data_IF_780932201239
#
_entry.id   IF_780932201239
#
_cell.length_a   1.000
_cell.length_b   1.000
_cell.length_c   1.000
_cell.angle_alpha   90.00
_cell.angle_beta   90.00
_cell.angle_gamma   90.00
#
_symmetry.space_group_name_H-M   'P 1'
#
loop_
_entity.id
_entity.type
_entity.pdbx_description
1 polymer ?
#
# COMPACT_ATOMS: atom_id res chain seq x y z
N UNK A 1 -31.01 18.37 -26.39
CA UNK A 1 -29.96 18.70 -25.09
C UNK A 1 -29.99 17.46 -24.11
N UNK A 2 -28.83 16.25 -24.44
CA UNK A 2 -28.73 15.16 -23.70
C UNK A 2 -27.56 14.44 -24.63
N UNK A 3 -27.05 14.06 -23.57
CA UNK A 3 -25.21 13.53 -24.15
C UNK A 3 -23.78 14.81 -23.91
N UNK A 4 -23.34 14.43 -22.62
CA UNK A 4 -22.06 15.06 -22.67
C UNK A 4 -21.68 14.14 -21.43
N UNK A 5 -22.13 13.57 -20.41
CA UNK A 5 -21.57 13.28 -19.67
C UNK A 5 -21.37 11.48 -19.14
N UNK A 6 -21.34 10.76 -20.08
CA UNK A 6 -20.87 9.74 -20.75
C UNK A 6 -19.05 9.79 -21.16
N UNK A 7 -18.27 10.76 -21.25
CA UNK A 7 -17.33 10.94 -21.79
C UNK A 7 -15.98 10.98 -21.72
N UNK A 8 -15.51 10.55 -20.52
CA UNK A 8 -14.35 10.34 -20.22
C UNK A 8 -13.65 8.89 -20.70
N UNK A 9 -14.43 7.67 -20.24
CA UNK A 9 -14.00 6.49 -20.53
C UNK A 9 -15.22 5.63 -21.65
N UNK A 10 -15.88 6.36 -22.48
CA UNK A 10 -16.80 6.20 -23.75
C UNK A 10 -16.01 6.45 -25.14
N UNK A 11 -15.05 7.72 -25.26
CA UNK A 11 -14.34 8.56 -25.89
C UNK A 11 -13.29 7.76 -26.26
N UNK A 12 -12.62 6.77 -24.92
CA UNK A 12 -11.42 5.95 -25.49
C UNK A 12 -11.91 4.62 -26.10
N UNK A 13 -12.87 4.08 -26.18
CA UNK A 13 -13.57 2.74 -26.29
C UNK A 13 -14.21 3.24 -28.17
N UNK A 14 -14.98 4.08 -28.10
CA UNK A 14 -15.77 4.41 -29.64
C UNK A 14 -14.73 5.10 -30.66
N UNK A 15 -13.26 5.29 -30.42
CA UNK A 15 -12.75 5.58 -31.38
C UNK A 15 -11.91 4.96 -32.03
N UNK A 16 -11.73 3.50 -31.51
CA UNK A 16 -11.25 1.98 -32.02
C UNK A 16 -11.57 1.55 -32.87
N UNK A 17 -13.37 1.49 -32.55
CA UNK A 17 -14.22 0.60 -33.55
C UNK A 17 -15.03 1.33 -34.97
N UNK A 18 -14.64 2.79 -35.05
CA UNK A 18 -14.84 3.11 -36.19
C UNK A 18 -13.88 3.41 -37.57
N UNK A 19 -12.52 2.70 -37.06
CA UNK A 19 -11.38 2.68 -38.32
C UNK A 19 -11.46 1.85 -39.37
N UNK A 20 -12.15 1.31 -39.32
CA UNK A 20 -12.13 -0.36 -39.99
C UNK A 20 -14.00 0.18 -41.20
N UNK A 21 -13.98 0.81 -41.86
CA UNK A 21 -14.69 1.19 -43.11
C UNK A 21 -14.33 2.39 -44.13
N UNK A 22 -13.47 1.96 -45.11
CA UNK A 22 -13.59 3.00 -46.14
C UNK A 22 -12.32 3.58 -46.43
N UNK A 23 -11.63 2.94 -47.47
CA UNK A 23 -11.07 3.82 -48.70
C UNK A 23 -9.48 4.55 -48.10
N UNK A 24 -8.69 3.86 -48.19
CA UNK A 24 -7.47 4.11 -49.24
C UNK A 24 -6.54 5.77 -48.84
N UNK A 25 -5.42 6.26 -48.00
CA UNK A 25 -4.38 6.34 -49.09
C UNK A 25 -2.91 5.84 -48.06
N UNK A 26 -1.70 5.50 -48.61
CA UNK A 26 -1.11 5.16 -48.18
C UNK A 26 0.03 6.54 -47.78
N UNK A 27 0.45 6.64 -46.58
CA UNK A 27 1.97 6.41 -46.42
C UNK A 27 2.37 7.05 -45.27
N UNK A 28 3.79 6.19 -44.76
CA UNK A 28 4.69 6.49 -43.83
C UNK A 28 4.58 7.84 -42.54
N UNK A 29 5.53 7.65 -41.76
CA UNK A 29 5.97 8.19 -40.93
C UNK A 29 5.83 9.42 -39.66
N UNK A 30 6.04 8.84 -38.52
CA UNK A 30 6.72 9.81 -37.35
C UNK A 30 6.03 11.07 -37.03
N UNK A 31 5.32 10.76 -35.79
CA UNK A 31 5.73 12.24 -34.65
C UNK A 31 4.64 13.70 -34.65
N UNK A 32 4.36 14.13 -33.59
CA UNK A 32 3.27 15.11 -33.29
C UNK A 32 1.88 14.79 -32.80
N UNK A 33 1.39 14.94 -32.10
CA UNK A 33 0.29 16.37 -31.55
C UNK A 33 0.21 15.63 -30.01
N UNK A 34 1.29 16.47 -29.08
CA UNK A 34 0.32 17.35 -27.88
C UNK A 34 -0.78 18.22 -28.08
N UNK A 35 -1.67 18.27 -27.01
CA UNK A 35 -2.37 19.32 -26.59
C UNK A 35 -1.77 19.93 -25.56
N UNK A 36 -1.08 21.20 -25.52
CA UNK A 36 -0.86 21.92 -24.49
C UNK A 36 -2.59 22.89 -24.00
N UNK A 37 -2.28 22.98 -22.61
CA UNK A 37 -2.72 24.05 -21.95
C UNK A 37 -1.81 24.99 -21.48
N UNK A 38 -1.49 26.13 -21.88
CA UNK A 38 -0.74 27.02 -21.70
C UNK A 38 -1.03 28.06 -20.31
N UNK A 39 -0.67 27.85 -19.32
CA UNK A 39 -0.70 28.81 -18.50
C UNK A 39 0.70 30.01 -17.90
N UNK A 40 0.56 31.11 -18.47
CA UNK A 40 2.17 31.85 -18.41
C UNK A 40 1.28 32.43 -16.72
N UNK A 41 2.62 32.47 -16.02
CA UNK A 41 3.18 34.07 -15.61
C UNK A 41 4.39 34.00 -14.86
N UNK A 42 5.27 35.07 -15.54
CA UNK A 42 6.82 35.25 -14.86
C UNK A 42 7.34 35.50 -13.89
N UNK A 43 9.00 34.44 -14.49
CA UNK A 43 9.67 34.35 -13.26
C UNK A 43 10.67 35.61 -13.68
N UNK A 44 11.22 36.42 -12.95
CA UNK A 44 11.81 37.91 -12.97
C UNK A 44 13.23 36.96 -12.74
N UNK A 45 14.46 37.11 -13.34
CA UNK A 45 16.09 36.86 -13.22
C UNK A 45 16.55 37.65 -12.41
N UNK A 46 17.07 36.93 -11.25
CA UNK A 46 18.23 37.44 -10.72
C UNK A 46 19.53 36.24 -10.49
N UNK A 47 20.30 36.30 -11.64
CA UNK A 47 21.79 35.65 -11.33
C UNK A 47 22.20 36.30 -10.41
N UNK A 48 22.91 35.76 -9.47
CA UNK A 48 23.75 35.95 -8.64
C UNK A 48 25.03 34.80 -8.02
N UNK A 49 25.35 34.30 -8.25
CA UNK A 49 26.07 33.44 -8.14
C UNK A 49 27.39 32.93 -6.78
N UNK A 50 26.47 31.67 -6.30
CA UNK A 50 27.16 31.58 -4.49
C UNK A 50 27.05 29.61 -4.46
N UNK A 51 28.20 29.83 -4.84
CA UNK A 51 29.08 27.73 -4.38
C UNK A 51 28.75 28.03 -2.49
N UNK A 52 28.37 27.13 -2.03
CA UNK A 52 28.40 27.08 -0.65
C UNK A 52 29.41 25.39 -0.61
N UNK A 53 30.88 25.42 -0.16
CA UNK A 53 31.24 24.55 0.34
C UNK A 53 30.74 23.97 0.62
N UNK A 54 31.07 22.42 0.88
CA UNK A 54 30.08 21.49 1.77
C UNK A 54 31.00 21.55 3.43
N UNK A 55 30.64 22.28 3.96
CA UNK A 55 30.74 21.72 5.76
C UNK A 55 29.95 20.75 6.49
N UNK A 56 30.27 19.83 6.71
CA UNK A 56 29.50 19.19 7.79
C UNK A 56 28.46 17.77 7.49
N UNK A 57 29.34 16.97 6.33
CA UNK A 57 28.81 15.87 6.27
C UNK A 57 28.76 15.22 7.90
N UNK A 58 27.95 14.62 8.19
CA UNK A 58 27.91 13.57 9.44
C UNK A 58 28.29 11.96 9.11
N UNK A 59 29.05 11.21 9.57
CA UNK A 59 29.49 10.09 8.71
C UNK A 59 28.63 8.72 9.16
N UNK A 60 28.02 8.98 9.72
CA UNK A 60 26.68 8.25 9.62
C UNK A 60 24.89 7.64 8.85
N UNK A 61 24.92 9.34 7.84
CA UNK A 61 24.08 9.60 6.79
C UNK A 61 24.35 8.86 5.62
N UNK A 62 25.63 8.48 5.19
CA UNK A 62 26.00 7.63 4.05
C UNK A 62 27.06 6.78 4.15
N UNK A 63 26.85 5.71 5.52
CA UNK A 63 27.23 4.83 5.27
C UNK A 63 26.82 3.63 4.27
N UNK A 64 28.15 3.14 3.69
CA UNK A 64 28.26 2.44 2.52
C UNK A 64 28.21 0.74 3.22
N UNK A 65 27.47 -0.36 3.33
CA UNK A 65 27.55 -1.19 4.00
C UNK A 65 28.80 -2.12 3.10
N UNK A 66 29.25 -1.91 2.60
CA UNK A 66 30.57 -2.82 1.96
C UNK A 66 31.33 -2.95 3.24
N UNK A 67 31.41 -1.92 4.05
CA UNK A 67 32.77 -2.15 5.52
C UNK A 67 31.76 -2.83 7.07
N UNK A 68 30.58 -3.44 6.75
CA UNK A 68 30.32 -4.06 7.89
C UNK A 68 30.34 -5.46 8.02
N UNK A 69 31.24 -5.93 7.05
CA UNK A 69 31.56 -7.52 6.95
C UNK A 69 33.15 -7.75 7.98
N UNK A 70 33.52 -6.80 8.60
CA UNK A 70 34.89 -6.97 9.38
C UNK A 70 34.56 -6.79 10.58
N UNK A 71 34.18 -7.80 11.71
CA UNK A 71 34.09 -7.61 13.32
C UNK A 71 35.63 -7.19 13.58
N UNK A 72 35.52 -5.94 14.81
CA UNK A 72 36.35 -5.92 16.40
C UNK A 72 35.60 -5.69 17.19
N UNK A 73 36.10 -6.03 18.29
CA UNK A 73 36.03 -6.31 19.73
C UNK A 73 35.46 -5.01 20.41
N UNK A 74 35.03 -5.18 21.63
CA UNK A 74 34.83 -4.23 22.84
C UNK A 74 35.54 -3.47 23.25
N UNK A 75 34.93 -2.22 23.31
CA UNK A 75 34.99 -1.09 24.86
C UNK A 75 34.13 -0.73 24.99
N UNK A 76 34.14 -0.74 26.81
CA UNK A 76 33.43 -0.42 27.48
C UNK A 76 32.78 1.28 27.57
N UNK A 77 32.18 1.66 28.83
CA UNK A 77 31.43 3.11 28.92
C UNK A 77 31.40 3.94 29.89
N UNK A 78 31.53 5.51 29.77
CA UNK A 78 31.83 6.62 30.63
C UNK A 78 30.32 7.44 30.91
N UNK A 79 29.85 7.55 32.43
CA UNK A 79 29.21 8.07 32.87
C UNK A 79 28.11 9.06 32.48
N UNK A 80 27.32 9.14 32.84
CA UNK A 80 26.02 9.86 33.07
C UNK A 80 25.95 11.52 34.37
N UNK A 81 25.01 12.08 33.85
CA UNK A 81 24.24 13.31 34.29
C UNK A 81 24.30 14.71 34.28
N UNK A 82 23.36 15.76 34.45
CA UNK A 82 21.91 15.87 34.97
C UNK A 82 20.79 16.97 33.96
N UNK A 83 20.00 16.22 34.18
CA UNK A 83 18.39 17.19 34.03
C UNK A 83 18.28 18.81 34.40
N UNK A 84 17.43 19.34 33.71
CA UNK A 84 16.10 20.49 34.15
C UNK A 84 15.19 20.85 32.91
N UNK A 85 13.82 20.34 32.75
CA UNK A 85 13.00 21.44 32.86
C UNK A 85 12.65 21.91 32.82
N UNK A 86 11.72 22.54 32.21
CA UNK A 86 9.93 22.61 31.75
C UNK A 86 9.60 23.42 30.42
N UNK A 87 8.81 23.01 29.50
CA UNK A 87 7.37 23.70 29.98
C UNK A 87 6.66 23.10 28.80
N UNK A 88 5.18 22.73 29.44
CA UNK A 88 3.90 21.93 28.73
C UNK A 88 2.75 22.50 28.61
N UNK A 89 2.43 22.65 27.58
CA UNK A 89 0.66 23.02 27.42
C UNK A 89 0.22 21.92 27.11
N UNK A 90 -0.84 21.95 28.41
CA UNK A 90 -1.98 20.50 28.58
C UNK A 90 -2.81 20.85 27.10
N UNK A 91 -3.25 19.54 26.18
CA UNK A 91 -4.27 19.82 25.84
C UNK A 91 -5.30 18.61 26.69
N UNK A 92 -6.46 18.39 26.74
CA UNK A 92 -7.34 18.24 27.43
C UNK A 92 -7.63 16.83 26.26
N UNK A 93 -7.84 15.62 26.34
CA UNK A 93 -8.46 14.06 25.59
C UNK A 93 -9.63 14.60 26.63
N UNK A 94 -10.73 14.17 26.03
CA UNK A 94 -11.92 13.44 26.49
C UNK A 94 -12.16 12.33 25.53
N UNK A 95 -11.44 11.20 26.84
CA UNK A 95 -11.80 9.80 26.08
C UNK A 95 -12.68 9.14 26.81
N UNK A 96 -13.69 9.18 26.17
CA UNK A 96 -14.87 8.29 26.66
C UNK A 96 -14.45 6.77 26.82
N UNK A 97 -14.20 6.16 28.26
CA UNK A 97 -13.89 4.96 28.15
C UNK A 97 -14.80 4.45 28.35
N UNK A 98 -15.70 3.18 28.05
CA UNK A 98 -16.48 2.26 28.39
C UNK A 98 -15.38 1.64 28.71
N UNK A 99 -15.62 1.19 30.15
CA UNK A 99 -15.03 -0.22 30.65
C UNK A 99 -15.57 -1.21 30.37
N UNK A 100 -14.23 -2.03 29.78
CA UNK A 100 -14.23 -3.65 29.70
C UNK A 100 -13.03 -4.03 30.85
N UNK A 101 -13.51 -4.78 31.70
CA UNK A 101 -13.16 -5.48 32.44
C UNK A 101 -11.82 -5.00 33.37
N UNK A 102 -12.20 -5.16 34.91
CA UNK A 102 -11.01 -4.34 35.95
C UNK A 102 -9.67 -5.43 35.82
N UNK A 103 -8.43 -5.02 35.72
CA UNK A 103 -7.10 -5.63 35.71
C UNK A 103 -6.98 -5.99 36.90
N UNK A 104 -6.98 -7.27 37.45
CA UNK A 104 -5.93 -8.11 38.33
C UNK A 104 -5.21 -7.44 38.58
N UNK A 105 -4.20 -6.74 39.55
CA UNK A 105 -2.98 -6.94 39.91
C UNK A 105 -2.15 -7.96 40.09
N UNK A 106 -0.99 -8.18 38.95
CA UNK A 106 -0.08 -9.39 38.57
C UNK A 106 1.12 -8.84 38.35
N UNK A 107 2.49 -8.61 39.14
CA UNK A 107 3.63 -8.05 38.49
C UNK A 107 4.41 -9.36 38.06
N UNK A 108 3.64 -10.39 37.27
CA UNK A 108 4.74 -11.40 36.79
C UNK A 108 4.08 -12.17 35.77
N UNK A 109 3.30 -11.27 34.62
CA UNK A 109 2.39 -11.84 33.67
C UNK A 109 3.08 -12.18 32.37
N UNK A 110 4.63 -12.05 32.25
CA UNK A 110 5.84 -11.96 31.11
C UNK A 110 6.07 -13.61 30.94
N UNK A 111 5.33 -14.66 31.94
CA UNK A 111 5.29 -16.03 31.19
C UNK A 111 4.42 -16.66 30.86
N UNK A 112 3.62 -16.40 30.45
CA UNK A 112 2.68 -17.66 29.86
C UNK A 112 2.45 -17.31 28.09
N UNK A 113 3.64 -16.64 27.09
CA UNK A 113 3.72 -16.39 26.30
C UNK A 113 4.68 -16.96 25.21
N UNK A 114 5.38 -17.87 26.18
CA UNK A 114 6.65 -17.96 25.29
C UNK A 114 6.44 -19.06 24.18
N UNK A 115 5.23 -19.84 24.21
CA UNK A 115 5.02 -21.03 22.78
C UNK A 115 5.34 -19.94 21.36
N UNK A 116 4.36 -18.63 21.19
CA UNK A 116 3.55 -18.36 20.25
C UNK A 116 5.08 -17.05 19.71
N UNK A 117 6.05 -16.70 20.79
CA UNK A 117 6.95 -15.76 20.85
C UNK A 117 8.06 -16.58 20.50
N UNK A 118 7.84 -17.80 20.18
CA UNK A 118 9.04 -18.70 19.69
C UNK A 118 8.98 -19.10 18.55
N UNK A 119 7.39 -19.23 17.81
CA UNK A 119 7.32 -19.58 16.79
C UNK A 119 7.11 -18.00 15.99
N UNK A 120 6.71 -16.93 16.08
CA UNK A 120 6.93 -15.61 15.90
C UNK A 120 8.23 -15.10 15.53
N UNK A 121 9.03 -15.67 16.54
CA UNK A 121 10.96 -15.10 16.16
C UNK A 121 11.68 -16.35 14.87
N UNK A 122 10.80 -17.34 15.35
CA UNK A 122 11.41 -18.43 13.67
C UNK A 122 10.58 -17.53 12.86
N UNK A 123 9.58 -17.25 12.50
CA UNK A 123 9.24 -16.32 10.90
C UNK A 123 10.37 -15.43 11.07
N UNK A 124 10.64 -14.47 11.67
CA UNK A 124 11.15 -13.75 11.74
C UNK A 124 12.80 -14.04 10.99
N UNK A 125 12.95 -15.03 11.52
CA UNK A 125 14.34 -15.40 10.78
C UNK A 125 14.45 -16.19 9.07
N UNK A 126 13.07 -15.53 8.50
CA UNK A 126 12.34 -16.20 6.77
C UNK A 126 11.91 -14.84 6.77
N UNK A 127 11.48 -13.28 7.18
CA UNK A 127 11.44 -12.33 7.21
C UNK A 127 11.86 -11.68 5.35
N UNK A 128 12.84 -11.96 5.00
CA UNK A 128 13.52 -12.18 3.25
C UNK A 128 12.78 -12.71 2.44
N UNK A 129 11.82 -13.58 2.91
CA UNK A 129 10.91 -14.60 1.81
C UNK A 129 9.68 -13.95 1.20
N UNK A 130 9.51 -14.06 0.41
CA UNK A 130 8.57 -13.16 -0.07
C UNK A 130 7.12 -13.89 0.15
N UNK A 131 6.97 -15.35 0.60
CA UNK A 131 6.30 -16.12 1.00
C UNK A 131 5.53 -15.81 2.16
N UNK A 132 6.39 -14.64 3.16
CA UNK A 132 6.13 -14.51 4.35
C UNK A 132 4.59 -14.52 4.90
N UNK A 133 4.02 -15.36 5.82
CA UNK A 133 2.56 -15.19 5.95
C UNK A 133 2.23 -14.18 7.28
N UNK A 134 2.23 -12.91 6.46
CA UNK A 134 2.07 -12.27 7.49
C UNK A 134 0.69 -12.22 8.34
N UNK A 135 -0.71 -12.68 8.14
CA UNK A 135 -1.82 -12.93 8.42
C UNK A 135 -1.41 -14.09 10.20
N UNK A 136 -0.55 -14.92 9.94
CA UNK A 136 0.04 -15.80 10.63
C UNK A 136 0.57 -15.19 11.61
N UNK A 137 1.75 -13.98 11.33
CA UNK A 137 2.70 -13.63 12.23
C UNK A 137 1.65 -12.47 13.20
N UNK A 138 1.15 -12.14 12.86
CA UNK A 138 0.09 -11.43 13.23
C UNK A 138 -0.73 -11.66 14.10
N UNK A 139 -1.13 -13.01 13.84
CA UNK A 139 -1.98 -13.83 15.17
C UNK A 139 -1.36 -14.40 16.26
N UNK A 140 0.35 -14.43 15.53
CA UNK A 140 1.29 -15.13 16.75
C UNK A 140 1.83 -14.01 17.53
N UNK A 141 1.63 -12.76 16.99
CA UNK A 141 2.29 -11.54 17.99
C UNK A 141 0.75 -10.68 18.85
N UNK A 142 -0.46 -11.21 18.66
CA UNK A 142 -1.64 -10.43 19.00
C UNK A 142 -2.21 -9.35 18.94
N UNK A 143 -1.57 -9.10 17.15
CA UNK A 143 -2.24 -8.16 16.52
C UNK A 143 -0.92 -6.85 16.71
N UNK A 144 0.54 -7.34 17.15
CA UNK A 144 1.33 -6.47 17.48
C UNK A 144 2.52 -6.87 16.02
N UNK A 145 1.93 -7.11 14.98
CA UNK A 145 2.77 -7.96 13.72
C UNK A 145 3.46 -6.23 13.56
N UNK A 146 3.20 -5.51 12.97
CA UNK A 146 3.78 -4.08 12.81
C UNK A 146 5.24 -3.78 13.48
N UNK A 147 5.03 -3.60 14.96
CA UNK A 147 5.39 -3.34 16.24
C UNK A 147 6.86 -4.27 15.95
N UNK A 148 6.57 -5.54 16.15
CA UNK A 148 7.41 -6.67 15.86
C UNK A 148 8.83 -6.81 14.63
N UNK A 149 7.32 -6.62 13.64
CA UNK A 149 8.35 -6.95 12.52
C UNK A 149 9.62 -5.31 12.31
N UNK A 150 8.90 -4.55 11.86
CA UNK A 150 9.62 -3.06 11.95
C UNK A 150 10.93 -2.73 12.60
N UNK A 151 10.73 -3.40 14.37
CA UNK A 151 11.49 -3.56 14.86
C UNK A 151 13.17 -4.05 14.69
N UNK A 152 12.57 -5.95 14.51
CA UNK A 152 13.26 -6.55 13.75
C UNK A 152 14.13 -6.19 13.12
N UNK A 153 12.97 -5.43 11.43
CA UNK A 153 13.77 -5.05 10.67
C UNK A 153 14.96 -4.24 10.77
N UNK A 154 14.58 -3.27 11.61
CA UNK A 154 15.84 -1.94 12.18
C UNK A 154 16.90 -2.68 12.70
N UNK A 155 16.46 -3.33 13.68
CA UNK A 155 17.80 -4.12 14.25
C UNK A 155 18.70 -5.15 12.89
N UNK A 156 18.10 -5.66 12.20
CA UNK A 156 18.58 -6.50 11.16
C UNK A 156 19.72 -5.74 9.85
N UNK A 157 19.38 -4.47 9.77
CA UNK A 157 20.00 -3.60 9.12
C UNK A 157 21.06 -2.64 10.15
N UNK A 158 20.84 -3.13 10.96
CA UNK A 158 21.70 -1.90 12.30
C UNK A 158 21.59 -0.99 12.29
N UNK A 159 20.24 -0.05 12.29
CA UNK A 159 19.38 1.20 12.44
C UNK A 159 19.66 1.51 13.61
N UNK A 160 19.65 0.71 14.43
CA UNK A 160 19.76 1.12 16.03
C UNK A 160 20.69 1.97 16.43
N UNK A 161 21.83 0.75 16.06
CA UNK A 161 23.26 1.30 15.97
C UNK A 161 23.96 2.20 15.56
N UNK A 162 23.49 2.73 14.11
CA UNK A 162 24.03 3.65 13.16
C UNK A 162 23.45 5.36 13.46
N UNK A 163 21.97 5.09 13.67
CA UNK A 163 21.38 6.38 14.10
C UNK A 163 21.38 6.89 15.67
N UNK A 164 21.87 5.29 16.55
CA UNK A 164 21.76 5.84 17.88
C UNK A 164 20.41 6.19 18.16
N UNK A 165 19.29 5.28 17.88
CA UNK A 165 17.83 5.27 18.28
C UNK A 165 18.27 4.78 19.77
N UNK A 166 17.71 5.41 20.77
CA UNK A 166 17.12 4.90 22.38
C UNK A 166 15.57 3.44 21.68
N UNK A 167 15.89 2.52 22.03
CA UNK A 167 14.85 1.28 21.38
C UNK A 167 13.61 1.40 22.47
N UNK A 168 13.71 2.46 23.84
CA UNK A 168 12.67 2.54 24.68
C UNK A 168 12.00 3.36 23.27
N UNK A 169 12.41 4.76 23.16
CA UNK A 169 11.87 5.64 22.24
C UNK A 169 11.15 5.13 20.61
N UNK A 170 12.06 3.89 20.30
CA UNK A 170 11.54 3.42 18.69
C UNK A 170 10.65 2.51 19.55
N UNK A 171 10.73 1.74 20.37
CA UNK A 171 9.45 1.15 20.27
C UNK A 171 8.25 1.20 20.89
N UNK A 172 8.21 3.10 21.66
CA UNK A 172 6.93 3.76 21.71
C UNK A 172 6.53 4.46 20.49
N UNK A 173 7.37 4.58 19.18
CA UNK A 173 7.10 5.20 18.50
C UNK A 173 6.47 4.21 17.56
N UNK A 174 6.84 3.02 17.37
CA UNK A 174 5.75 2.19 16.26
C UNK A 174 4.94 1.74 17.06
N UNK A 175 4.87 1.53 18.38
CA UNK A 175 3.72 1.60 18.71
C UNK A 175 2.73 2.79 19.08
N UNK A 176 2.91 3.82 18.81
CA UNK A 176 2.07 4.52 18.83
C UNK A 176 1.44 4.49 17.47
N UNK A 177 2.04 4.18 16.19
CA UNK A 177 1.90 3.80 14.91
C UNK A 177 1.15 3.18 14.81
N UNK A 178 1.31 1.61 15.06
CA UNK A 178 0.26 0.52 14.99
C UNK A 178 -0.96 1.12 15.65
N UNK A 179 -1.21 1.81 17.24
CA UNK A 179 -2.83 1.98 17.49
C UNK A 179 -3.64 3.11 16.86
N UNK A 180 -2.08 3.87 15.79
CA UNK A 180 -3.45 5.10 14.98
C UNK A 180 -3.53 4.39 13.40
N UNK A 181 -3.53 3.22 13.35
CA UNK A 181 -4.16 2.56 12.73
C UNK A 181 -5.61 1.49 12.95
N UNK A 182 -6.29 1.70 12.22
CA UNK A 182 -7.95 1.77 12.73
C UNK A 182 -8.13 0.31 12.40
N UNK A 183 -8.06 -0.42 13.57
CA UNK A 183 -8.21 -1.77 13.40
C UNK A 183 -9.50 -2.51 13.05
N UNK A 184 -10.45 -1.53 12.97
CA UNK A 184 -11.59 -1.89 12.26
C UNK A 184 -12.36 -1.34 10.66
N UNK A 185 -10.86 -1.23 10.12
CA UNK A 185 -10.75 -1.03 8.37
C UNK A 185 -10.59 -2.42 7.53
N UNK A 186 -11.29 -3.42 6.84
CA UNK A 186 -11.13 -4.75 6.57
C UNK A 186 -9.39 -4.38 6.02
N UNK A 187 -9.22 -3.28 5.61
CA UNK A 187 -7.93 -3.70 4.67
C UNK A 187 -6.55 -2.67 4.95
N UNK A 188 -7.05 -1.18 5.04
CA UNK A 188 -6.25 -0.13 5.39
C UNK A 188 -5.70 -0.02 7.12
N UNK A 189 -5.33 -1.42 7.56
CA UNK A 189 -4.84 -1.63 9.16
C UNK A 189 -3.76 -1.59 9.28
N UNK A 190 -2.82 -1.88 10.50
CA UNK A 190 -2.05 -1.93 10.57
C UNK A 190 -1.31 -3.33 10.33
N UNK A 191 -1.77 -4.30 9.84
CA UNK A 191 -1.36 -5.71 8.98
C UNK A 191 -1.32 -5.31 7.69
N UNK A 192 -1.99 -4.34 7.20
CA UNK A 192 -1.37 -4.11 5.69
C UNK A 192 -0.14 -2.87 5.78
N UNK A 193 0.03 -1.93 6.52
CA UNK A 193 1.14 -1.32 6.48
C UNK A 193 2.57 -2.74 7.10
N UNK A 194 2.44 -3.30 8.26
CA UNK A 194 3.39 -4.71 7.96
C UNK A 194 3.15 -5.55 6.93
N UNK A 195 2.45 -5.47 5.99
CA UNK A 195 2.77 -6.40 4.88
C UNK A 195 3.12 -5.64 3.71
N UNK A 196 3.39 -4.43 3.67
CA UNK A 196 4.08 -3.07 2.86
C UNK A 196 5.46 -3.18 3.18
N UNK A 197 5.45 -3.20 4.59
CA UNK A 197 6.90 -2.91 5.14
C UNK A 197 8.07 -4.54 5.25
N UNK A 198 7.18 -5.21 4.71
CA UNK A 198 7.79 -6.70 4.89
C UNK A 198 8.04 -6.59 3.05
N UNK A 199 7.41 -6.55 2.74
CA UNK A 199 7.52 -6.31 1.09
C UNK A 199 8.45 -5.39 0.69
N UNK A 200 8.73 -4.32 0.88
CA UNK A 200 9.74 -2.93 0.80
C UNK A 200 10.86 -3.53 1.54
N UNK A 201 11.12 -4.20 2.80
CA UNK A 201 12.21 -4.99 2.75
C UNK A 201 12.87 -5.89 2.02
N UNK A 202 12.19 -6.91 1.31
CA UNK A 202 12.47 -7.58 -0.04
C UNK A 202 12.82 -6.46 -1.22
N UNK A 203 12.06 -5.88 -1.44
CA UNK A 203 13.11 -4.65 -2.26
C UNK A 203 13.82 -4.30 -1.83
N UNK A 204 14.09 -3.96 -0.89
CA UNK A 204 15.53 -3.34 -0.55
C UNK A 204 16.69 -4.02 -0.42
N UNK A 205 16.27 -5.82 -1.02
CA UNK A 205 17.40 -6.61 -0.59
C UNK A 205 17.22 -6.90 -2.33
N UNK A 206 16.97 -6.57 -3.04
CA UNK A 206 17.43 -6.77 -4.48
C UNK A 206 18.74 -6.03 -5.12
N UNK A 207 19.67 -6.92 -5.81
CA UNK A 207 20.96 -6.84 -5.72
C UNK A 207 21.32 -4.83 -6.16
N UNK A 208 20.10 -4.40 -7.42
CA UNK A 208 21.20 -2.88 -7.72
C UNK A 208 20.69 -2.07 -6.37
N UNK A 209 20.05 -2.17 -5.58
CA UNK A 209 18.98 -1.04 -4.21
C UNK A 209 20.24 -1.90 -2.83
N UNK A 210 20.76 -2.80 -3.12
CA UNK A 210 20.93 -3.31 -1.96
C UNK A 210 22.99 -2.68 -1.56
N UNK A 211 23.32 -2.48 -3.05
CA UNK A 211 24.34 -1.80 -3.48
C UNK A 211 24.55 -0.59 -3.59
N UNK A 212 23.45 -0.27 -3.69
CA UNK A 212 23.65 1.37 -3.22
C UNK A 212 22.89 2.38 -3.02
N UNK A 213 21.98 2.13 -1.66
CA UNK A 213 21.38 2.50 -0.74
C UNK A 213 22.07 2.87 0.36
N UNK A 214 22.27 4.48 1.06
CA UNK A 214 22.62 4.49 2.04
C UNK A 214 21.89 4.12 3.65
N UNK A 215 22.25 4.26 4.57
CA UNK A 215 21.31 3.80 6.01
C UNK A 215 20.40 4.16 5.93
N UNK A 216 20.59 5.88 5.68
CA UNK A 216 19.18 6.66 5.90
C UNK A 216 18.29 6.33 4.40
N UNK A 217 18.30 6.11 3.44
CA UNK A 217 17.48 5.29 2.52
C UNK A 217 16.66 4.46 3.01
N UNK A 218 17.78 3.47 3.84
CA UNK A 218 16.72 2.24 4.59
C UNK A 218 15.73 2.62 5.45
N UNK A 219 16.85 3.45 6.38
CA UNK A 219 15.17 4.18 7.49
C UNK A 219 14.42 4.72 6.81
N UNK A 220 14.19 5.53 6.08
CA UNK A 220 13.05 6.22 5.21
C UNK A 220 12.27 5.11 4.72
N UNK A 221 12.90 4.32 3.73
CA UNK A 221 11.72 3.50 3.06
C UNK A 221 11.21 2.67 4.17
N UNK A 222 11.56 1.74 5.22
CA UNK A 222 11.20 1.19 6.10
C UNK A 222 9.88 1.85 6.80
N UNK A 223 10.63 3.50 7.15
CA UNK A 223 9.42 4.47 7.79
C UNK A 223 8.59 4.36 6.95
N UNK A 224 8.63 5.06 5.87
CA UNK A 224 7.50 5.05 5.01
C UNK A 224 6.86 4.24 4.96
N UNK A 225 7.11 3.07 4.53
CA UNK A 225 6.29 1.34 4.37
C UNK A 225 5.21 1.72 5.56
N UNK A 226 5.95 1.52 6.64
CA UNK A 226 5.03 1.33 8.16
C UNK A 226 4.05 2.55 8.27
N UNK A 227 4.26 3.54 7.64
CA UNK A 227 3.25 4.72 7.93
C UNK A 227 2.91 5.51 6.93
N UNK A 228 2.15 4.94 5.67
CA UNK A 228 2.41 5.05 4.41
C UNK A 228 0.77 5.11 4.45
N UNK A 229 -0.10 4.82 5.27
CA UNK A 229 -1.42 4.58 5.73
C UNK A 229 -2.18 4.82 6.83
N UNK A 230 -1.08 5.79 7.83
CA UNK A 230 -1.49 6.29 9.09
C UNK A 230 -2.54 6.91 9.37
N UNK A 231 -3.71 6.26 10.29
CA UNK A 231 -5.17 7.03 10.34
C UNK A 231 -5.87 6.77 8.94
N UNK A 232 -5.58 6.21 8.02
CA UNK A 232 -6.34 6.08 7.11
C UNK A 232 -8.29 5.68 7.80
N UNK A 233 -9.27 6.31 6.87
CA UNK A 233 -10.54 6.19 7.95
C UNK A 233 -11.43 5.20 6.38
N UNK A 234 -10.94 4.29 6.03
CA UNK A 234 -11.21 3.03 5.81
C UNK A 234 -12.77 3.70 4.67
N UNK A 235 -11.93 5.21 3.74
CA UNK A 235 -12.45 5.90 2.14
C UNK A 235 -11.91 6.09 1.60
N UNK A 236 -12.05 6.33 0.24
CA UNK A 236 -10.65 6.95 -0.82
C UNK A 236 -11.57 8.67 -0.92
N UNK A 237 -10.49 9.06 -1.71
CA UNK A 237 -10.29 10.54 -1.45
C UNK A 237 -11.49 11.52 -2.12
N UNK A 238 -12.40 10.72 -3.34
CA UNK A 238 -13.47 11.06 -4.00
C UNK A 238 -14.43 11.36 -3.26
N UNK A 239 -14.00 10.29 -2.03
CA UNK A 239 -15.33 10.52 -0.86
C UNK A 239 -15.12 11.35 0.33
N UNK A 240 -13.86 11.31 0.64
CA UNK A 240 -13.92 12.76 1.59
C UNK A 240 -14.01 14.14 1.06
N UNK A 241 -14.16 14.20 -0.57
CA UNK A 241 -14.30 15.29 -1.09
C UNK A 241 -15.52 15.64 -1.38
N UNK A 242 -16.43 14.61 -1.42
CA UNK A 242 -18.08 14.70 -2.21
C UNK A 242 -18.45 14.59 -0.68
N UNK A 243 -18.21 14.63 0.55
CA UNK A 243 -18.71 14.82 1.81
C UNK A 243 -18.57 16.06 2.73
N UNK A 244 -17.76 16.69 1.77
CA UNK A 244 -17.12 17.92 2.79
C UNK A 244 -16.24 18.02 3.50
N UNK A 245 -15.32 16.46 3.91
CA UNK A 245 -14.65 16.38 4.81
C UNK A 245 -13.65 17.54 4.92
N UNK A 246 -12.83 17.49 6.45
CA UNK A 246 -12.29 18.50 7.10
C UNK A 246 -10.73 18.31 6.24
N UNK A 247 -10.52 16.91 6.06
CA UNK A 247 -9.50 16.90 5.23
C UNK A 247 -8.79 17.19 4.40
N UNK A 248 -10.23 16.50 2.89
CA UNK A 248 -10.40 17.40 1.83
C UNK A 248 -10.18 19.15 1.97
N UNK A 249 -10.84 19.98 3.11
CA UNK A 249 -10.32 21.54 2.54
C UNK A 249 -9.14 21.63 3.51
N UNK A 250 -8.73 20.90 4.45
CA UNK A 250 -6.91 21.27 4.90
C UNK A 250 -6.38 20.90 3.93
N UNK A 251 -5.92 20.18 2.92
CA UNK A 251 -5.42 19.95 1.88
C UNK A 251 -5.61 19.97 0.18
N UNK A 252 -7.05 20.65 0.52
CA UNK A 252 -6.74 21.24 -1.04
C UNK A 252 -7.63 20.78 -1.55
N UNK A 253 -8.04 19.34 -1.77
CA UNK A 253 -8.18 18.19 -2.31
C UNK A 253 -7.48 17.45 -3.40
N UNK A 254 -6.30 17.55 -2.96
CA UNK A 254 -4.93 17.29 -3.77
C UNK A 254 -4.10 15.67 -2.78
N UNK A 255 -3.93 14.83 -3.44
CA UNK A 255 -3.38 13.48 -2.44
C UNK A 255 -4.14 13.76 -1.16
N UNK A 256 -5.23 13.73 -0.76
CA UNK A 256 -5.86 14.42 1.02
C UNK A 256 -5.54 13.16 2.23
N UNK A 257 -5.60 12.12 1.35
CA UNK A 257 -5.65 10.92 1.93
C UNK A 257 -3.95 11.04 2.41
N UNK A 258 -2.68 10.71 1.36
CA UNK A 258 -1.23 10.59 1.32
C UNK A 258 -0.21 11.94 2.32
N UNK A 259 -1.06 13.18 2.15
CA UNK A 259 -1.11 13.84 3.09
C UNK A 259 -1.10 13.79 4.48
N UNK A 260 -2.52 13.28 4.60
CA UNK A 260 -2.98 12.97 6.26
C UNK A 260 -2.07 12.07 6.78
N UNK A 261 -1.52 10.72 6.00
CA UNK A 261 -0.66 9.74 6.30
C UNK A 261 0.67 10.46 6.41
N UNK A 262 1.19 11.27 5.82
CA UNK A 262 2.57 12.07 6.04
C UNK A 262 2.43 12.79 7.29
N UNK A 263 1.69 13.98 7.60
CA UNK A 263 1.45 14.91 8.49
C UNK A 263 1.12 14.18 10.20
N UNK A 264 0.46 13.06 10.49
CA UNK A 264 0.52 12.53 11.02
C UNK A 264 1.67 11.47 11.31
N UNK A 265 2.53 11.02 10.81
CA UNK A 265 3.40 10.85 10.31
C UNK A 265 4.97 11.27 11.22
N UNK A 266 5.06 12.45 11.07
CA UNK A 266 5.81 13.08 11.23
C UNK A 266 5.48 13.98 12.22
N UNK A 267 4.12 14.01 12.86
CA UNK A 267 3.63 13.94 14.19
C UNK A 267 4.09 13.12 15.58
N UNK A 268 3.59 11.95 14.70
CA UNK A 268 4.44 10.67 15.71
C UNK A 268 5.36 11.02 15.89
N UNK A 269 6.38 10.84 14.99
CA UNK A 269 8.09 10.96 14.99
C UNK A 269 8.45 12.14 16.18
N UNK A 270 7.53 13.59 16.36
CA UNK A 270 8.22 14.45 16.94
C UNK A 270 7.81 14.32 18.86
N UNK A 271 6.46 13.67 18.45
CA UNK A 271 5.71 13.51 19.78
C UNK A 271 6.71 12.32 20.64
N UNK A 272 6.99 11.34 20.26
CA UNK A 272 8.40 10.38 20.41
C UNK A 272 9.24 10.47 20.70
N UNK A 273 9.96 11.79 20.40
CA UNK A 273 11.31 12.44 20.30
C UNK A 273 12.28 11.27 19.87
N UNK A 274 12.36 10.70 18.43
CA UNK A 274 12.49 9.31 18.45
C UNK A 274 14.41 9.63 17.29
N UNK A 275 14.19 11.07 16.93
CA UNK A 275 15.26 11.41 16.42
C UNK A 275 15.46 12.71 17.11
N UNK A 276 15.20 12.91 18.21
CA UNK A 276 15.55 14.12 18.48
C UNK A 276 16.81 14.94 18.59
N UNK A 277 17.81 13.76 18.84
CA UNK A 277 19.01 14.52 19.16
C UNK A 277 20.14 14.61 17.76
N UNK A 278 19.07 14.32 16.58
CA UNK A 278 19.76 14.25 15.38
C UNK A 278 19.75 16.30 15.05
N UNK A 279 20.55 16.80 14.40
CA UNK A 279 20.48 18.05 13.89
C UNK A 279 19.08 18.41 13.23
N UNK A 280 18.15 19.68 13.56
CA UNK A 280 17.13 20.27 13.00
C UNK A 280 17.41 19.54 11.40
N UNK A 281 18.20 20.24 10.78
CA UNK A 281 18.66 20.35 9.35
C UNK A 281 18.20 18.60 9.10
N UNK A 282 18.73 17.80 9.25
CA UNK A 282 18.56 16.70 8.90
C UNK A 282 17.47 16.12 9.81
N UNK A 283 16.43 16.53 10.15
CA UNK A 283 15.20 16.50 10.40
C UNK A 283 14.59 16.45 9.96
N UNK A 284 14.60 18.08 9.63
CA UNK A 284 13.84 18.59 8.67
C UNK A 284 14.10 17.89 6.95
N UNK A 285 14.95 17.68 6.54
CA UNK A 285 15.29 16.68 5.60
C UNK A 285 14.46 15.66 5.59
N UNK A 286 14.85 14.68 6.29
CA UNK A 286 14.26 13.19 6.51
C UNK A 286 12.83 13.15 7.06
N UNK A 287 11.92 14.64 7.00
CA UNK A 287 10.73 14.29 7.23
C UNK A 287 10.39 15.17 5.83
N UNK A 288 10.79 15.43 4.85
CA UNK A 288 10.41 16.10 3.94
C UNK A 288 10.45 15.17 3.22
N UNK A 289 11.48 14.12 2.82
CA UNK A 289 11.98 12.82 2.21
C UNK A 289 10.92 11.74 2.75
N UNK A 290 10.31 11.08 3.87
CA UNK A 290 9.31 10.91 4.38
C UNK A 290 8.15 11.07 3.37
N UNK A 291 7.94 12.26 3.80
CA UNK A 291 6.56 12.75 2.91
C UNK A 291 6.92 12.43 1.56
N UNK A 292 7.66 13.08 0.59
CA UNK A 292 7.66 12.66 -1.21
C UNK A 292 7.60 11.21 -1.31
N UNK A 293 8.17 10.16 -0.13
CA UNK A 293 7.29 8.59 -0.47
C UNK A 293 6.31 8.16 -0.33
N UNK A 294 5.28 9.06 0.66
CA UNK A 294 3.94 8.37 1.22
C UNK A 294 3.36 9.02 0.04
N UNK A 295 3.62 10.37 -0.56
CA UNK A 295 3.13 10.84 -1.68
C UNK A 295 3.18 10.45 -3.12
N UNK A 296 4.20 9.60 -2.99
CA UNK A 296 3.91 8.45 -4.27
C UNK A 296 3.32 7.26 -3.90
N UNK A 297 2.57 6.79 -3.17
CA UNK A 297 1.58 5.92 -2.79
C UNK A 297 -0.15 6.62 -3.42
N UNK A 298 0.25 7.77 -3.75
CA UNK A 298 -1.30 8.15 -4.18
C UNK A 298 -1.34 7.16 -5.52
N UNK A 299 -2.92 6.80 -6.10
CA UNK A 299 -2.84 5.61 -6.61
C UNK A 299 -3.17 6.34 -8.20
N UNK A 300 -3.85 7.87 -7.90
CA UNK A 300 -4.44 8.75 -9.01
C UNK A 300 -3.13 9.03 -9.66
N UNK A 301 -2.30 9.16 -8.94
CA UNK A 301 -1.02 9.57 -9.63
C UNK A 301 -0.10 8.44 -10.52
N UNK A 302 -0.48 7.11 -10.16
CA UNK A 302 0.74 6.19 -10.77
C UNK A 302 0.96 6.15 -12.27
N UNK A 303 -0.09 6.34 -13.18
CA UNK A 303 0.59 7.01 -14.13
C UNK A 303 1.52 7.94 -14.82
N UNK A 304 1.68 8.95 -13.60
CA UNK A 304 2.33 10.08 -13.58
C UNK A 304 4.23 9.34 -13.56
N UNK A 305 4.07 8.53 -12.67
CA UNK A 305 5.46 7.75 -12.37
C UNK A 305 5.82 6.68 -12.66
N UNK A 306 5.01 5.70 -13.12
CA UNK A 306 5.00 4.97 -14.21
C UNK A 306 5.50 5.25 -15.77
N UNK A 307 4.84 6.61 -16.39
CA UNK A 307 5.63 7.10 -17.18
C UNK A 307 6.91 7.84 -17.07
N UNK A 308 7.51 8.26 -16.17
CA UNK A 308 8.44 8.70 -15.92
C UNK A 308 10.03 7.82 -15.38
N UNK A 309 9.54 6.58 -15.01
CA UNK A 309 9.56 5.22 -14.38
C UNK A 309 10.14 4.66 -16.26
N UNK A 310 9.20 4.89 -17.20
CA UNK A 310 9.64 4.26 -18.41
C UNK A 310 10.31 4.82 -19.03
N UNK A 311 10.31 5.97 -19.13
CA UNK A 311 11.06 7.10 -19.85
C UNK A 311 12.77 6.78 -19.58
N UNK A 312 13.21 6.99 -17.89
CA UNK A 312 14.24 6.51 -17.49
C UNK A 312 14.74 5.15 -17.80
N UNK A 313 14.13 3.91 -18.15
CA UNK A 313 14.16 2.67 -18.68
C UNK A 313 14.88 2.52 -20.00
N UNK A 314 13.71 3.42 -20.89
CA UNK A 314 13.86 3.25 -22.10
C UNK A 314 15.10 4.08 -22.44
N UNK A 315 15.69 5.26 -21.92
CA UNK A 315 16.71 5.76 -21.69
C UNK A 315 17.85 5.58 -21.84
N UNK A 316 17.85 5.01 -20.14
CA UNK A 316 18.94 4.13 -19.47
C UNK A 316 20.04 5.03 -18.52
N UNK A 317 19.08 6.06 -17.76
CA UNK A 317 20.26 7.01 -17.47
C UNK A 317 19.79 7.16 -15.74
N UNK A 318 18.98 5.60 -15.67
CA UNK A 318 18.93 5.68 -13.88
C UNK A 318 20.44 5.04 -13.29
N UNK A 319 21.06 6.48 -12.49
CA UNK A 319 22.29 6.35 -12.03
C UNK A 319 22.13 6.07 -10.84
N UNK A 320 21.79 5.25 -9.51
CA UNK A 320 21.69 4.72 -8.52
C UNK A 320 22.66 5.65 -7.58
N UNK A 321 23.67 5.66 -7.86
CA UNK A 321 24.64 6.30 -6.90
C UNK A 321 24.38 7.77 -7.14
N UNK A 322 23.06 8.66 -7.73
CA UNK A 322 22.81 10.38 -7.38
C UNK A 322 21.41 9.80 -6.56
N UNK A 323 21.04 10.67 -5.52
CA UNK A 323 19.99 10.54 -4.17
C UNK A 323 19.13 10.54 -4.92
N UNK A 324 18.77 11.35 -5.43
CA UNK A 324 17.62 12.07 -6.78
C UNK A 324 16.95 10.84 -7.26
N UNK A 325 18.04 9.92 -8.07
CA UNK A 325 17.25 8.85 -8.72
C UNK A 325 17.09 7.27 -8.02
N UNK A 326 17.84 7.39 -6.79
CA UNK A 326 18.11 6.31 -5.78
C UNK A 326 16.49 6.78 -5.08
N UNK A 327 15.74 7.70 -4.82
CA UNK A 327 14.47 8.61 -3.82
C UNK A 327 13.69 8.15 -5.27
N UNK A 328 14.04 8.76 -6.29
CA UNK A 328 13.33 7.60 -7.28
C UNK A 328 12.18 6.37 -7.21
N UNK A 329 13.46 5.88 -7.19
CA UNK A 329 12.98 4.07 -7.12
C UNK A 329 12.80 3.61 -6.00
N UNK A 330 13.30 4.17 -4.96
CA UNK A 330 12.12 3.76 -3.69
C UNK A 330 10.75 4.27 -3.46
N UNK A 331 10.24 5.46 -3.88
CA UNK A 331 9.07 5.72 -4.38
C UNK A 331 8.64 4.79 -5.08
N UNK A 332 9.16 3.97 -6.57
CA UNK A 332 8.42 3.18 -7.33
C UNK A 332 8.65 2.23 -6.55
N UNK A 333 9.27 1.30 -6.08
CA UNK A 333 9.11 0.25 -4.61
C UNK A 333 8.28 0.33 -3.87
N UNK A 334 8.37 1.36 -3.12
CA UNK A 334 6.97 1.45 -1.94
C UNK A 334 5.86 1.28 -3.03
N UNK A 335 5.87 2.29 -4.37
CA UNK A 335 4.17 1.82 -5.02
C UNK A 335 4.37 0.40 -4.84
N UNK A 336 4.82 -0.20 -5.56
CA UNK A 336 5.16 -1.98 -5.65
C UNK A 336 4.56 -2.81 -4.41
N UNK A 337 5.59 -2.45 -3.36
CA UNK A 337 4.88 -2.60 -2.06
C UNK A 337 3.88 -2.30 -1.35
N UNK A 338 3.29 -0.98 -1.56
CA UNK A 338 1.54 -1.34 -2.00
C UNK A 338 0.89 -1.90 -2.26
N UNK A 339 1.12 -2.05 -3.30
CA UNK A 339 -0.04 -2.35 -4.68
C UNK A 339 0.55 -4.34 -4.86
N UNK A 340 1.09 -4.90 -4.15
CA UNK A 340 2.13 -6.30 -4.32
C UNK A 340 1.10 -7.29 -3.87
N UNK A 341 0.07 -7.36 -3.66
CA UNK A 341 -0.88 -8.54 -2.77
C UNK A 341 -1.16 -9.63 -4.06
N UNK A 342 -1.34 -8.89 -5.57
CA UNK A 342 -1.46 -9.85 -6.27
C UNK A 342 -0.89 -10.74 -6.75
N UNK A 343 0.69 -10.18 -6.64
CA UNK A 343 2.00 -10.98 -6.89
C UNK A 343 2.05 -11.67 -5.31
N UNK A 344 1.34 -12.54 -4.31
CA UNK A 344 1.60 -13.03 -3.25
C UNK A 344 0.97 -14.17 -3.60
N UNK A 345 1.53 -15.38 -3.15
CA UNK A 345 0.82 -16.74 -3.29
C UNK A 345 -0.59 -16.48 -2.78
N UNK A 346 -1.53 -17.32 -4.04
CA UNK A 346 -2.73 -17.69 -4.13
C UNK A 346 -3.60 -17.20 -2.67
N UNK A 347 -2.94 -17.82 -1.75
CA UNK A 347 -3.73 -18.14 -0.17
C UNK A 347 -3.87 -16.60 0.76
N UNK A 348 -2.67 -16.12 0.50
CA UNK A 348 -2.80 -14.27 0.62
C UNK A 348 -3.21 -13.58 -0.34
N UNK A 349 -3.43 -13.43 -1.49
CA UNK A 349 -3.78 -12.56 -2.70
C UNK A 349 -5.40 -12.88 -2.30
N UNK A 350 -5.78 -13.68 -2.07
CA UNK A 350 -7.01 -14.08 -2.17
C UNK A 350 -7.68 -13.41 -0.31
N UNK A 351 -7.03 -13.59 0.49
CA UNK A 351 -7.18 -13.01 1.91
C UNK A 351 -7.40 -11.45 1.51
N UNK A 352 -6.15 -10.56 0.61
CA UNK A 352 -6.36 -9.21 0.77
C UNK A 352 -7.46 -9.13 0.06
N UNK A 353 -7.68 -9.83 -1.25
CA UNK A 353 -8.72 -9.20 -2.05
C UNK A 353 -9.59 -9.26 -1.34
N UNK A 354 -10.31 -10.50 -0.77
CA UNK A 354 -11.29 -10.42 -0.11
C UNK A 354 -11.46 -8.98 0.64
N UNK A 355 -10.83 -8.18 1.74
CA UNK A 355 -10.67 -7.78 2.68
C UNK A 355 -11.14 -5.93 1.69
N UNK A 356 -9.86 -6.13 0.67
CA UNK A 356 -10.12 -4.61 0.05
C UNK A 356 -11.28 -4.56 -0.56
N UNK A 357 -11.96 -5.56 -0.75
CA UNK A 357 -13.47 -5.22 -1.78
C UNK A 357 -14.52 -5.29 -0.26
N UNK A 358 -14.27 -5.84 0.49
CA UNK A 358 -15.18 -5.89 1.62
C UNK A 358 -14.93 -3.88 2.72
N UNK A 359 -14.00 -3.39 2.44
CA UNK A 359 -13.67 -2.26 2.86
C UNK A 359 -14.13 -1.11 1.88
N UNK A 360 -14.65 -1.41 0.38
CA UNK A 360 -14.78 -0.48 -1.04
C UNK A 360 -16.52 -0.65 -0.45
N UNK A 361 -16.76 -2.07 -0.40
CA UNK A 361 -18.72 -2.14 -0.16
C UNK A 361 -18.78 -1.53 1.48
N UNK A 362 -18.14 -1.68 2.00
CA UNK A 362 -18.62 -1.04 3.16
C UNK A 362 -18.77 0.50 3.04
N UNK A 363 -17.77 1.46 2.40
CA UNK A 363 -17.86 2.73 1.66
C UNK A 363 -19.28 2.82 0.40
N UNK A 364 -19.75 2.17 -0.04
CA UNK A 364 -20.77 2.07 -1.03
C UNK A 364 -21.92 1.79 -0.30
N UNK A 365 -22.01 1.24 0.84
CA UNK A 365 -23.20 1.29 1.95
C UNK A 365 -23.33 2.48 2.27
N UNK A 366 -22.37 2.93 2.78
CA UNK A 366 -22.31 4.48 3.70
C UNK A 366 -22.75 5.16 2.46
N UNK A 367 -22.27 5.27 1.25
CA UNK A 367 -22.66 6.40 0.50
C UNK A 367 -24.98 5.96 0.06
N UNK A 368 -24.40 4.75 -0.26
CA UNK A 368 -26.25 4.23 -0.40
C UNK A 368 -26.95 4.97 0.68
N UNK A 369 -26.48 4.40 1.92
CA UNK A 369 -26.99 5.07 3.25
C UNK A 369 -27.77 6.87 3.14
N UNK A 370 -26.56 7.42 3.19
CA UNK A 370 -26.53 8.98 2.56
C UNK A 370 -27.39 9.39 1.35
N UNK A 371 -27.77 8.74 0.77
CA UNK A 371 -28.13 9.20 -0.57
C UNK A 371 -26.98 10.05 -1.50
N UNK A 372 -25.61 9.28 -1.07
CA UNK A 372 -24.99 9.67 -1.87
C UNK A 372 -24.76 8.56 -3.40
N UNK A 373 -24.52 9.35 -4.81
CA UNK A 373 -24.05 8.41 -6.09
C UNK A 373 -23.05 7.12 -5.37
N UNK A 374 -23.22 6.02 -5.40
CA UNK A 374 -22.25 4.57 -4.96
C UNK A 374 -21.10 4.97 -6.09
N UNK A 375 -19.95 4.99 -5.40
CA UNK A 375 -18.93 4.56 -6.28
C UNK A 375 -18.84 3.39 -7.30
N UNK A 376 -18.58 3.51 -8.26
CA UNK A 376 -18.85 2.27 -9.29
C UNK A 376 -18.13 0.98 -8.51
N UNK A 377 -16.85 0.88 -8.20
CA UNK A 377 -16.41 0.17 -7.34
C UNK A 377 -16.78 -0.58 -6.37
N UNK A 378 -17.61 0.12 -5.46
CA UNK A 378 -18.16 0.37 -4.49
C UNK A 378 -19.38 -0.65 -3.67
N UNK A 379 -19.98 -0.87 -5.19
CA UNK A 379 -21.54 -1.29 -5.54
C UNK A 379 -21.43 -2.56 -5.52
N UNK A 380 -21.56 -3.33 -4.02
CA UNK A 380 -21.41 -5.15 -3.74
C UNK A 380 -22.75 -5.70 -4.51
N UNK A 381 -23.98 -4.73 -5.23
CA UNK A 381 -24.55 -5.40 -6.06
C UNK A 381 -24.28 -5.71 -7.63
N UNK A 382 -23.45 -4.99 -8.24
CA UNK A 382 -23.06 -4.77 -9.74
C UNK A 382 -21.69 -5.27 -9.63
N UNK A 383 -20.82 -5.29 -8.79
CA UNK A 383 -19.58 -6.12 -8.73
C UNK A 383 -19.09 -7.44 -7.79
N UNK A 384 -18.02 -7.89 -8.32
CA UNK A 384 -17.64 -9.14 -7.46
C UNK A 384 -16.18 -8.84 -7.18
N UNK A 385 -15.77 -9.67 -5.63
CA UNK A 385 -14.48 -9.54 -6.24
C UNK A 385 -13.33 -10.31 -7.43
N UNK A 386 -13.88 -10.98 -8.19
CA UNK A 386 -13.12 -11.67 -9.31
C UNK A 386 -13.27 -10.28 -9.97
N UNK A 387 -14.27 -9.53 -10.48
CA UNK A 387 -14.26 -8.41 -11.40
C UNK A 387 -13.23 -7.70 -11.23
N UNK A 388 -13.29 -6.91 -9.66
CA UNK A 388 -12.67 -5.85 -9.42
C UNK A 388 -10.79 -6.75 -9.35
N UNK A 389 -11.03 -7.76 -9.17
CA UNK A 389 -9.30 -8.54 -8.66
C UNK A 389 -8.74 -8.11 -10.42
N UNK A 390 -9.44 -8.55 -11.03
CA UNK A 390 -9.51 -9.18 -13.04
C UNK A 390 -8.63 -7.62 -13.53
N UNK A 391 -10.05 -6.90 -13.11
CA UNK A 391 -9.63 -5.08 -13.81
C UNK A 391 -8.09 -5.01 -12.79
N UNK A 392 -7.97 -4.78 -11.44
CA UNK A 392 -7.17 -3.91 -10.70
C UNK A 392 -5.14 -4.86 -11.32
N UNK A 393 -5.80 -6.10 -11.17
CA UNK A 393 -4.39 -6.67 -12.05
C UNK A 393 -4.06 -6.12 -13.35
N UNK A 394 -5.04 -5.99 -14.56
CA UNK A 394 -4.87 -5.83 -15.87
C UNK A 394 -4.26 -4.54 -16.00
N UNK A 395 -5.39 -3.13 -15.29
CA UNK A 395 -4.90 -2.22 -15.41
C UNK A 395 -3.94 -1.42 -14.53
N UNK A 396 -4.05 -1.34 -13.07
CA UNK A 396 -2.87 -1.24 -12.28
C UNK A 396 -1.68 -1.91 -11.73
N UNK A 397 -1.45 -3.25 -11.61
CA UNK A 397 -0.48 -3.78 -10.54
C UNK A 397 0.05 -4.41 -12.04
N UNK A 398 -0.03 -5.08 -13.34
CA UNK A 398 0.69 -5.54 -14.09
C UNK A 398 1.47 -4.61 -14.83
N UNK A 399 0.77 -3.48 -15.43
CA UNK A 399 1.56 -2.07 -15.75
C UNK A 399 2.75 -1.84 -15.06
N UNK A 400 2.58 -1.77 -13.66
CA UNK A 400 4.01 -1.43 -12.78
C UNK A 400 4.94 -2.18 -13.08
N UNK A 401 4.48 -3.67 -12.64
CA UNK A 401 5.60 -4.76 -11.91
C UNK A 401 6.51 -5.31 -13.16
N UNK A 402 5.68 -4.95 -14.56
CA UNK A 402 6.53 -5.52 -15.86
C UNK A 402 7.83 -4.07 -15.79
N UNK A 403 7.20 -3.02 -14.86
CA UNK A 403 8.28 -1.89 -15.78
C UNK A 403 9.71 -2.43 -14.21
N UNK A 404 9.21 -3.05 -13.35
CA UNK A 404 10.08 -3.16 -12.00
C UNK A 404 10.42 -4.12 -12.28
N UNK A 405 9.74 -5.23 -13.40
CA UNK A 405 10.54 -6.46 -13.27
C UNK A 405 12.01 -5.66 -14.73
N UNK A 406 11.41 -4.75 -15.25
CA UNK A 406 12.49 -4.36 -16.63
C UNK A 406 13.69 -3.98 -15.70
N UNK A 407 13.52 -2.97 -14.80
CA UNK A 407 14.20 -2.54 -14.05
C UNK A 407 15.65 -3.87 -12.72
N UNK A 408 14.50 -4.36 -12.47
CA UNK A 408 15.14 -5.36 -11.59
C UNK A 408 15.13 -6.62 -12.03
N UNK A 409 15.59 -7.06 -13.25
CA UNK A 409 15.01 -8.39 -13.64
C UNK A 409 16.25 -9.60 -12.62
N UNK A 410 15.50 -10.03 -11.40
CA UNK A 410 15.62 -10.98 -10.65
C UNK A 410 14.27 -12.16 -10.83
N UNK A 411 15.07 -13.42 -9.75
CA UNK A 411 13.90 -14.41 -9.49
C UNK A 411 12.89 -13.52 -8.53
N UNK A 412 13.38 -12.56 -7.74
CA UNK A 412 12.16 -12.03 -7.45
C UNK A 412 10.99 -11.38 -8.14
N UNK A 413 11.13 -10.60 -9.32
CA UNK A 413 10.45 -9.86 -10.53
C UNK A 413 9.77 -11.15 -10.63
N UNK A 414 10.25 -12.43 -11.53
CA UNK A 414 9.89 -13.68 -12.00
C UNK A 414 8.65 -13.92 -11.17
N UNK A 415 9.44 -14.37 -10.00
CA UNK A 415 8.27 -14.82 -8.86
C UNK A 415 7.06 -14.18 -8.62
N UNK A 416 7.09 -12.67 -8.56
CA UNK A 416 5.85 -11.71 -8.38
C UNK A 416 5.19 -12.28 -9.95
N UNK A 417 5.56 -11.87 -10.97
CA UNK A 417 4.89 -11.84 -12.48
C UNK A 417 4.03 -13.55 -12.93
N UNK A 418 4.88 -14.16 -12.39
CA UNK A 418 4.25 -15.52 -11.98
C UNK A 418 2.87 -16.03 -10.96
N UNK A 419 3.31 -15.32 -9.77
CA UNK A 419 1.96 -15.07 -9.16
C UNK A 419 0.78 -14.31 -9.65
N UNK A 420 1.45 -13.43 -10.43
CA UNK A 420 0.01 -12.14 -10.64
C UNK A 420 -0.77 -13.09 -11.27
N UNK A 421 0.05 -13.63 -12.85
CA UNK A 421 -0.46 -14.41 -13.91
C UNK A 421 -1.19 -15.22 -12.71
N UNK A 422 -0.66 -16.21 -12.37
CA UNK A 422 -1.43 -17.51 -11.78
C UNK A 422 -3.09 -16.67 -11.01
N UNK A 423 -2.98 -16.29 -10.09
CA UNK A 423 -3.93 -15.36 -9.44
C UNK A 423 -4.79 -14.50 -10.23
N UNK A 424 -4.20 -14.03 -11.10
CA UNK A 424 -5.48 -13.57 -12.65
C UNK A 424 -6.27 -15.05 -13.16
N UNK A 425 -5.40 -16.09 -13.69
CA UNK A 425 -5.98 -16.93 -14.03
C UNK A 425 -6.71 -17.07 -12.94
N UNK A 426 -6.50 -17.87 -11.89
CA UNK A 426 -7.67 -18.25 -10.77
C UNK A 426 -9.03 -17.89 -11.01
N UNK A 427 -9.19 -16.12 -10.59
CA UNK A 427 -9.98 -15.03 -10.39
C UNK A 427 -10.48 -15.04 -11.88
N UNK A 428 -10.14 -15.48 -13.26
CA UNK A 428 -11.17 -15.74 -13.75
C UNK A 428 -11.70 -17.00 -14.11
N UNK A 429 -10.93 -18.35 -13.50
CA UNK A 429 -11.74 -19.55 -13.52
C UNK A 429 -12.73 -19.22 -12.48
N UNK A 430 -12.69 -18.87 -11.26
CA UNK A 430 -13.39 -18.31 -10.32
C UNK A 430 -14.98 -18.07 -10.60
N UNK A 431 -14.76 -16.98 -11.54
CA UNK A 431 -15.82 -16.06 -12.40
C UNK A 431 -16.85 -16.80 -13.47
N UNK A 432 -15.84 -17.20 -14.31
CA UNK A 432 -16.29 -18.48 -15.31
C UNK A 432 -17.29 -19.85 -15.11
N UNK A 433 -17.06 -20.20 -13.56
CA UNK A 433 -17.83 -21.21 -12.36
C UNK A 433 -19.09 -20.85 -11.92
N UNK A 434 -18.67 -19.43 -11.52
CA UNK A 434 -20.00 -18.58 -11.16
C UNK A 434 -21.22 -18.65 -12.18
N UNK A 435 -20.64 -17.63 -12.96
CA UNK A 435 -21.32 -17.20 -14.20
C UNK A 435 -22.57 -18.96 -14.71
N UNK A 436 -21.10 -19.58 -14.93
CA UNK A 436 -22.10 -21.00 -15.42
C UNK A 436 -22.69 -21.48 -14.46
N UNK A 437 -22.68 -21.63 -13.33
CA UNK A 437 -23.35 -22.33 -12.13
C UNK A 437 -25.31 -21.50 -12.40
N UNK A 438 -24.89 -20.03 -12.26
CA UNK A 438 -26.27 -19.18 -12.36
C UNK A 438 -27.05 -19.46 -14.00
N UNK A 439 -25.99 -19.90 -14.73
CA UNK A 439 -26.98 -19.65 -15.84
C UNK A 439 -27.75 -20.97 -16.03
N UNK A 440 -27.16 -22.14 -14.93
CA UNK A 440 -27.80 -23.50 -15.18
C UNK A 440 -28.81 -23.25 -13.97
N UNK A 441 -28.54 -22.79 -12.85
CA UNK A 441 -29.78 -22.19 -11.94
C UNK A 441 -31.10 -21.81 -12.37
N UNK A 442 -31.14 -20.98 -13.76
CA UNK A 442 -32.16 -20.64 -14.01
C UNK A 442 -32.51 -20.53 -15.68
N UNK A 443 -31.62 -21.84 -16.19
CA UNK A 443 -32.50 -22.92 -16.61
C UNK A 443 -33.52 -23.99 -16.01
N UNK A 444 -33.10 -24.43 -14.86
CA UNK A 444 -33.65 -25.02 -14.08
C UNK A 444 -34.78 -24.30 -13.33
N UNK A 445 -35.06 -22.93 -13.56
CA UNK A 445 -36.02 -22.77 -12.66
C UNK A 445 -37.30 -22.22 -14.22
N UNK A 446 -36.82 -22.58 -15.27
CA UNK A 446 -37.32 -22.27 -16.68
C UNK A 446 -38.14 -23.60 -17.21
N UNK A 447 -37.95 -24.76 -16.87
CA UNK A 447 -38.82 -25.75 -16.96
C UNK A 447 -40.63 -26.14 -15.95
N UNK A 448 -41.50 -25.57 -17.26
CA UNK A 448 -42.30 -25.90 -16.53
C UNK A 448 -42.70 -27.51 -16.07
N UNK A 449 -43.35 -27.73 -14.57
CA UNK A 449 -43.62 -29.19 -14.18
C UNK A 449 -44.86 -29.35 -14.82
N UNK A 450 -45.14 -30.02 -16.47
CA UNK A 450 -45.57 -30.46 -16.61
C UNK A 450 -46.08 -31.97 -15.28
N UNK A 451 -47.72 -31.70 -14.76
CA UNK A 451 -48.15 -32.89 -14.52
C UNK A 451 -48.73 -33.71 -15.02
N UNK A 452 -48.39 -35.01 -14.98
CA UNK A 452 -49.24 -36.39 -16.13
C UNK A 452 -50.84 -36.00 -15.54
N UNK A 453 -51.45 -35.92 -16.74
CA UNK A 453 -52.97 -36.12 -16.39
C UNK A 453 -52.97 -37.41 -17.02
N UNK A 454 -52.50 -38.44 -16.14
CA UNK A 454 -53.12 -39.95 -16.70
C UNK A 454 -54.49 -40.71 -16.16
N UNK A 455 -55.27 -40.34 -16.93
CA UNK A 455 -56.29 -40.64 -17.64
C UNK A 455 -56.72 -42.35 -16.79
N UNK A 456 -57.42 -42.58 -16.19
CA UNK A 456 -57.57 -43.89 -15.38
C UNK A 456 -58.71 -44.03 -16.07
N UNK A 457 -58.64 -45.41 -17.02
CA UNK A 457 -60.48 -45.42 -17.20
C UNK A 457 -60.57 -47.09 -16.76
N UNK A 458 -62.54 -47.03 -16.14
CA UNK A 458 -62.62 -47.67 -15.17
C UNK A 458 -63.64 -48.56 -16.31
N UNK A 459 -63.50 -49.59 -16.08
CA UNK A 459 -64.89 -50.25 -16.67
C UNK A 459 -65.72 -50.36 -15.73
N UNK A 460 -66.89 -50.17 -15.91
CA UNK A 460 -68.29 -50.63 -15.79
C UNK A 460 -68.66 -52.06 -16.14
N UNK A 461 -68.92 -53.26 -14.63
CA UNK A 461 -69.63 -54.20 -15.02
C UNK A 461 -71.32 -53.85 -14.74
N UNK A 462 -72.02 -54.29 -15.80
CA UNK A 462 -73.59 -54.84 -14.95
C UNK A 462 -74.15 -55.56 -16.10
N UNK A 463 -74.12 -57.03 -15.45
CA UNK A 463 -74.97 -58.09 -15.91
C UNK A 463 -76.30 -57.74 -16.70
N UNK A 464 -76.50 -59.00 -17.68
CA UNK A 464 -77.70 -59.68 -17.58
C UNK A 464 -78.25 -60.32 -18.83
N UNK A 465 -79.05 -61.63 -18.79
CA UNK A 465 -79.35 -62.71 -19.67
C UNK A 465 -78.40 -63.39 -20.83
#
# INVERSE_FOLDING_TARGET
MGIVLIWSLVLILMRWISHKRRGAISYDSEDQTALYIRMLDVRVRSQVGFEPERRGSHPYLYVDFRTLHSRPEAARPVSARNVRRLLSFQRYLHSSRFFHGIPANNPLGYILDDDFTGQAKLMLQKVGNWNFDIFLFDRLTNGNSLVNLTFHLFNTYGLIELFQLDMVKLRRFLVMIQEDYRCQNPYHNAVHAADVTQAMYCYLQEPKLAETLTSCDLLLGLLAAATHDLDHPGVNQPFLIKTDHYLAALYKNSSVLENHHWKSAVGLLRESDLLSHLPTEDRLNMEERLGSLILATDISRQNDYLSEFRTHLDKGDLCLTNGGHRHFILQMALKCADICNPCRPWKLSKQWSEKVTEEFFHQGDIERKHNLEVTPLCDRQSNSVANIQIGFMAYVVEPLFVEWSRFSDTRLSQTMMSHLSLNKQGWNEGRDKQEASSSRASEEQRTPATKDSNSKVLPQGSKGS
#
